data_IF_453663545286
#
_entry.id   IF_453663545286
#
_cell.length_a   1.000
_cell.length_b   1.000
_cell.length_c   1.000
_cell.angle_alpha   90.00
_cell.angle_beta   90.00
_cell.angle_gamma   90.00
#
_symmetry.space_group_name_H-M   'P 1'
#
loop_
_entity.id
_entity.type
_entity.pdbx_description
1 polymer ?
#
# COMPACT_ATOMS: atom_id res chain seq x y z
N UNK A 1 -20.95 0.70 -3.45
CA UNK A 1 -19.80 1.67 -3.25
C UNK A 1 -18.96 1.41 -2.90
N UNK A 2 -18.07 2.12 -3.28
CA UNK A 2 -16.43 1.99 -2.63
C UNK A 2 -16.35 2.28 -1.47
N UNK A 3 -15.61 1.80 -1.01
CA UNK A 3 -15.83 2.08 0.89
C UNK A 3 -14.46 3.49 0.86
N UNK A 4 -14.50 4.39 1.93
CA UNK A 4 -13.68 5.58 2.04
C UNK A 4 -12.39 5.34 2.61
N UNK A 5 -11.37 5.68 1.33
CA UNK A 5 -9.59 5.42 2.29
C UNK A 5 -9.17 5.73 2.54
N UNK A 6 -8.48 6.06 4.08
CA UNK A 6 -8.00 6.33 4.68
C UNK A 6 -6.63 6.29 5.08
N UNK A 7 -5.47 6.90 5.42
CA UNK A 7 -4.36 6.75 5.22
C UNK A 7 -3.95 7.07 6.66
N UNK A 8 -2.68 6.67 7.12
CA UNK A 8 -1.59 6.95 8.21
C UNK A 8 -0.87 7.80 8.11
N UNK A 9 -0.15 8.37 8.82
CA UNK A 9 0.86 9.23 8.58
C UNK A 9 1.86 8.34 8.13
N UNK A 10 2.25 6.96 8.88
CA UNK A 10 3.32 6.01 8.43
C UNK A 10 3.14 5.55 7.50
N UNK A 11 1.97 5.40 6.63
CA UNK A 11 1.43 4.93 5.09
C UNK A 11 2.28 6.02 3.96
N UNK A 12 1.81 7.45 4.76
CA UNK A 12 1.78 8.39 3.76
C UNK A 12 3.37 8.38 3.83
N UNK A 13 3.91 8.38 5.06
CA UNK A 13 5.36 8.59 5.30
C UNK A 13 6.20 7.00 4.37
N UNK A 14 5.72 6.28 4.08
CA UNK A 14 6.15 4.78 3.63
C UNK A 14 6.13 5.17 1.96
N UNK A 15 4.98 6.05 1.69
CA UNK A 15 5.25 6.15 0.24
C UNK A 15 5.50 7.30 -0.40
N UNK A 16 5.89 8.23 0.38
CA UNK A 16 7.46 9.57 0.21
C UNK A 16 8.64 8.44 -0.26
N UNK A 17 8.90 7.75 0.98
CA UNK A 17 10.24 7.07 0.72
C UNK A 17 10.04 6.01 -0.75
N UNK A 18 9.37 6.02 -0.82
CA UNK A 18 9.27 4.69 -1.79
C UNK A 18 9.66 5.46 -3.27
N UNK A 19 8.57 6.46 -3.16
CA UNK A 19 8.69 7.43 -4.73
C UNK A 19 10.10 8.44 -4.72
N UNK A 20 10.75 8.71 -3.66
CA UNK A 20 12.55 9.26 -3.47
C UNK A 20 13.48 8.23 -3.89
N UNK A 21 13.22 7.06 -3.50
CA UNK A 21 13.91 5.74 -3.29
C UNK A 21 14.15 5.50 -5.42
N UNK A 22 12.77 5.19 -6.00
CA UNK A 22 12.63 5.84 -7.34
C UNK A 22 12.95 6.42 -8.23
N UNK A 23 12.92 8.00 -7.79
CA UNK A 23 13.35 8.90 -8.80
C UNK A 23 14.37 9.10 -8.61
N UNK A 24 15.26 9.40 -7.45
CA UNK A 24 16.95 9.73 -7.55
C UNK A 24 17.43 8.73 -8.21
N UNK A 25 18.25 7.13 -7.45
CA UNK A 25 18.79 6.28 -8.28
C UNK A 25 18.33 5.77 -9.36
N UNK A 26 16.98 5.81 -10.13
CA UNK A 26 16.70 4.67 -11.42
C UNK A 26 16.21 5.47 -12.40
N UNK A 27 14.86 6.65 -11.90
CA UNK A 27 14.09 6.75 -13.40
C UNK A 27 12.86 7.62 -12.69
N UNK A 28 12.72 8.91 -13.01
CA UNK A 28 11.44 9.58 -13.06
C UNK A 28 10.27 8.89 -13.27
N UNK A 29 10.43 8.11 -14.31
CA UNK A 29 9.07 7.30 -14.67
C UNK A 29 8.93 6.08 -13.99
N UNK A 30 9.85 5.80 -13.66
CA UNK A 30 10.03 4.54 -12.66
C UNK A 30 9.02 4.82 -11.18
N UNK A 31 8.86 5.95 -11.01
CA UNK A 31 8.72 6.59 -9.94
C UNK A 31 7.15 6.74 -10.19
N UNK A 32 6.93 7.41 -11.14
CA UNK A 32 5.31 7.86 -11.64
C UNK A 32 4.81 6.30 -12.03
N UNK A 33 4.98 5.05 -12.40
CA UNK A 33 4.96 4.27 -12.55
C UNK A 33 4.52 3.48 -11.61
N UNK A 34 5.48 3.34 -9.85
CA UNK A 34 5.22 2.47 -8.79
C UNK A 34 4.11 3.75 -8.30
N UNK A 35 4.06 4.81 -8.09
CA UNK A 35 2.64 5.44 -8.06
C UNK A 35 1.24 4.98 -8.81
N UNK A 36 1.50 5.31 -9.95
CA UNK A 36 -0.04 4.91 -10.57
C UNK A 36 -0.46 3.06 -10.66
N UNK A 37 0.21 2.30 -9.81
CA UNK A 37 0.40 1.16 -9.41
C UNK A 37 -0.02 0.49 -8.45
N UNK A 38 0.40 1.65 -7.25
CA UNK A 38 -0.20 1.73 -5.88
C UNK A 38 -1.49 2.58 -5.86
N UNK A 39 -1.90 3.62 -6.74
CA UNK A 39 -3.04 4.12 -6.65
C UNK A 39 -3.65 3.25 -6.85
N UNK A 40 -3.83 2.27 -7.78
CA UNK A 40 -4.65 1.18 -8.99
C UNK A 40 -4.87 0.38 -7.64
N UNK A 41 -4.09 0.28 -7.01
CA UNK A 41 -3.72 -1.17 -5.97
C UNK A 41 -5.28 -0.44 -4.56
N UNK A 42 -4.88 0.59 -4.16
CA UNK A 42 -5.39 1.24 -3.11
C UNK A 42 -7.01 1.23 -3.29
N UNK A 43 -7.11 1.71 -4.87
CA UNK A 43 -8.38 1.83 -5.15
C UNK A 43 -9.21 0.62 -5.20
N UNK A 44 -8.34 -0.36 -5.66
CA UNK A 44 -9.33 -1.77 -5.75
C UNK A 44 -9.57 -2.64 -4.29
N UNK A 45 -8.95 -1.90 -3.24
CA UNK A 45 -9.11 -2.31 -1.85
C UNK A 45 -10.04 -1.86 -1.36
N UNK A 46 -10.36 -0.28 -1.98
CA UNK A 46 -11.72 -0.01 -1.69
C UNK A 46 -13.17 -0.07 -1.58
N UNK A 47 -12.61 -1.24 -3.10
CA UNK A 47 -14.06 -1.86 -3.91
C UNK A 47 -14.19 -3.57 -3.06
N UNK A 48 -13.15 -3.86 -3.01
CA UNK A 48 -12.92 -5.44 -2.69
C UNK A 48 -12.05 -6.01 -1.33
N UNK A 49 -11.89 -5.14 0.13
CA UNK A 49 -11.36 -5.47 0.76
C UNK A 49 -11.27 -6.74 1.51
N UNK A 50 -12.12 -7.59 1.54
CA UNK A 50 -11.79 -9.10 1.61
C UNK A 50 -11.46 -10.44 1.41
N UNK A 51 -11.24 -9.83 0.02
CA UNK A 51 -10.34 -10.66 -0.67
C UNK A 51 -8.85 -11.06 -0.73
N UNK A 52 -7.98 -10.32 0.24
CA UNK A 52 -6.47 -10.43 0.64
C UNK A 52 -6.15 -11.00 2.10
N UNK A 53 -5.19 -11.67 1.87
CA UNK A 53 -4.45 -12.10 3.10
C UNK A 53 -4.68 -11.63 4.38
N UNK A 54 -5.54 -12.49 5.58
CA UNK A 54 -5.42 -11.89 6.94
C UNK A 54 -3.96 -11.67 7.57
N UNK A 55 -3.40 -10.54 7.99
CA UNK A 55 -2.63 -10.20 8.90
C UNK A 55 -2.33 -10.43 10.19
N UNK A 56 -1.67 -9.63 10.61
CA UNK A 56 -1.30 -9.43 12.23
C UNK A 56 -2.43 -8.49 12.70
N UNK A 57 -2.47 -8.66 14.19
CA UNK A 57 -3.45 -7.39 14.62
C UNK A 57 -4.66 -6.81 13.70
N UNK A 58 -5.44 -7.56 13.40
CA UNK A 58 -6.83 -6.79 12.29
C UNK A 58 -6.65 -6.53 11.13
N UNK A 59 -5.04 -6.91 10.77
CA UNK A 59 -4.85 -6.15 9.17
C UNK A 59 -5.09 -6.98 8.20
N UNK A 60 -5.08 -6.69 6.86
CA UNK A 60 -4.93 -7.67 5.83
C UNK A 60 -4.13 -6.92 4.95
N UNK A 61 -3.45 -8.13 4.13
CA UNK A 61 -1.75 -7.55 3.15
C UNK A 61 -2.17 -8.14 1.83
N UNK A 62 -1.75 -6.87 0.86
CA UNK A 62 -1.90 -6.64 -0.84
C UNK A 62 -0.84 -6.56 -0.93
N UNK A 63 -0.07 -7.81 -1.50
CA UNK A 63 0.87 -7.97 -1.78
C UNK A 63 1.02 -7.41 -3.46
N UNK A 64 1.67 -6.44 -3.52
CA UNK A 64 1.52 -6.33 -5.06
C UNK A 64 2.87 -7.08 -5.94
N UNK A 65 2.57 -7.26 -7.17
CA UNK A 65 3.13 -8.30 -8.14
C UNK A 65 4.27 -7.74 -9.09
N UNK A 66 3.98 -6.34 -9.07
CA UNK A 66 4.69 -5.40 -10.45
C UNK A 66 5.80 -4.65 -9.46
N UNK A 67 5.38 -4.49 -8.38
CA UNK A 67 6.84 -3.67 -7.62
C UNK A 67 6.83 -4.34 -6.49
N UNK A 68 7.95 -4.80 -5.45
CA UNK A 68 8.29 -5.53 -4.35
C UNK A 68 7.92 -5.02 -3.24
N UNK A 69 6.90 -4.47 -3.28
CA UNK A 69 5.68 -3.84 -1.84
C UNK A 69 4.21 -4.62 -1.29
N UNK A 70 4.14 -4.26 -0.30
CA UNK A 70 2.97 -5.21 0.41
C UNK A 70 1.99 -3.76 1.24
N UNK A 71 1.00 -3.30 0.43
CA UNK A 71 0.12 -2.48 1.07
C UNK A 71 -0.44 -3.18 2.58
N UNK A 72 -0.49 -3.16 3.44
CA UNK A 72 -1.11 -3.46 4.97
C UNK A 72 -2.07 -2.39 5.12
N UNK A 73 -3.42 -3.04 5.47
CA UNK A 73 -4.61 -2.12 5.65
C UNK A 73 -4.99 -2.98 6.37
N UNK A 74 -6.56 -2.60 7.04
CA UNK A 74 -7.82 -2.45 7.88
C UNK A 74 -9.04 -2.27 6.85
N UNK A 75 -9.39 -2.96 7.10
CA UNK A 75 -11.05 -3.17 6.34
C UNK A 75 -12.13 -2.80 7.72
N UNK A 76 -12.99 -2.24 7.45
CA UNK A 76 -14.39 -1.84 8.40
C UNK A 76 -15.67 -1.96 7.58
N UNK A 77 -16.17 -1.88 7.96
CA UNK A 77 -17.90 -1.70 6.92
C UNK A 77 -17.81 -0.68 5.79
N UNK A 78 -17.26 0.85 6.59
CA UNK A 78 -17.40 1.91 5.93
C UNK A 78 -15.79 2.48 5.29
N UNK A 79 -14.78 1.98 5.68
CA UNK A 79 -14.17 2.61 5.57
C UNK A 79 -12.43 1.28 5.39
N UNK A 80 -11.35 1.89 4.11
CA UNK A 80 -10.27 0.99 4.24
C UNK A 80 -9.04 2.23 4.55
N UNK A 81 -8.44 1.37 6.04
CA UNK A 81 -7.06 2.16 6.04
C UNK A 81 -6.05 2.09 5.89
N UNK A 82 -5.03 2.57 5.21
CA UNK A 82 -3.96 1.73 5.20
C UNK A 82 -2.92 2.34 6.11
N UNK A 83 -2.35 1.30 6.51
CA UNK A 83 -1.54 1.33 7.64
C UNK A 83 -0.05 1.40 7.45
N UNK A 84 0.57 0.81 6.21
CA UNK A 84 1.98 0.93 6.00
C UNK A 84 1.91 0.65 4.35
N UNK A 85 2.76 0.80 3.89
CA UNK A 85 3.27 0.59 2.33
C UNK A 85 4.98 -0.04 2.55
N UNK A 86 5.26 -1.26 2.82
CA UNK A 86 6.82 -1.88 2.99
C UNK A 86 6.95 -2.39 2.39
N UNK A 87 8.29 -2.07 1.67
CA UNK A 87 9.00 -3.17 0.85
C UNK A 87 9.36 -4.36 0.95
N UNK A 88 9.00 -5.47 0.26
CA UNK A 88 9.10 -7.10 0.62
C UNK A 88 10.08 -7.41 1.29
N UNK A 89 10.92 -7.11 1.12
CA UNK A 89 12.95 -6.92 1.60
C UNK A 89 13.02 -6.69 3.48
N UNK A 90 12.12 -5.54 3.38
CA UNK A 90 11.52 -4.97 5.13
C UNK A 90 11.27 -5.86 5.76
N UNK A 91 11.68 -6.28 7.35
CA UNK A 91 10.94 -7.12 7.72
C UNK A 91 9.47 -6.59 7.84
N UNK A 92 8.21 -6.98 8.50
CA UNK A 92 7.22 -6.52 9.14
C UNK A 92 7.15 -6.75 10.79
N UNK A 93 7.83 -5.59 11.10
CA UNK A 93 7.57 -5.52 12.70
C UNK A 93 8.74 -6.82 13.56
N UNK A 94 9.81 -5.72 13.89
CA UNK A 94 10.08 -6.16 15.19
C UNK A 94 9.74 -5.27 16.21
#
# INVERSE_FOLDING_TARGET
MPKRLEWSKRAEADRDRLLEYYAEPVSAHLAETAEAFITQAVENLAVRPVLHRPGKHGTRECVLKRFPYTIVYRATAGSVLIVRILHQAQKYFN
#
